data_IF_472612997054
#
_entry.id   IF_472612997054
#
_cell.length_a   1.000
_cell.length_b   1.000
_cell.length_c   1.000
_cell.angle_alpha   90.00
_cell.angle_beta   90.00
_cell.angle_gamma   90.00
#
_symmetry.space_group_name_H-M   'P 1'
#
loop_
_entity.id
_entity.type
_entity.pdbx_description
1 polymer ?
#
# COMPACT_ATOMS: atom_id res chain seq x y z
N UNK A 1 -0.85 7.28 -11.57
CA UNK A 1 -0.18 6.35 -10.51
C UNK A 1 0.72 8.03 -10.03
N UNK A 2 1.33 7.74 -8.96
CA UNK A 2 2.37 8.98 -8.75
C UNK A 2 3.78 7.48 -8.32
N UNK A 3 4.74 7.47 -8.75
CA UNK A 3 6.12 6.95 -8.32
C UNK A 3 7.17 8.50 -7.50
N UNK A 4 7.58 8.16 -6.67
CA UNK A 4 8.89 8.74 -5.58
C UNK A 4 10.03 7.54 -5.07
N UNK A 5 10.91 8.10 -5.95
CA UNK A 5 12.05 7.46 -5.73
C UNK A 5 12.91 8.08 -4.46
N UNK A 6 13.24 7.56 -3.79
CA UNK A 6 14.14 8.58 -2.32
C UNK A 6 15.40 7.54 -1.69
N UNK A 7 16.34 7.91 -1.78
CA UNK A 7 17.18 7.68 -0.22
C UNK A 7 17.04 8.12 1.05
N UNK A 8 16.77 7.51 1.79
CA UNK A 8 17.33 7.98 3.29
C UNK A 8 18.31 7.33 3.83
N UNK A 9 19.43 7.83 4.28
CA UNK A 9 20.38 7.48 5.40
C UNK A 9 21.59 6.06 4.63
N UNK A 10 21.39 6.56 3.22
CA UNK A 10 21.92 5.64 1.98
C UNK A 10 20.86 3.99 2.01
N UNK A 11 20.31 3.64 2.49
CA UNK A 11 19.22 3.16 2.21
C UNK A 11 18.29 3.41 0.81
N UNK A 12 18.09 3.67 -0.17
CA UNK A 12 17.11 3.31 -1.27
C UNK A 12 15.58 2.72 -0.72
N UNK A 13 14.39 4.07 -0.92
CA UNK A 13 12.96 3.38 -0.90
C UNK A 13 12.72 3.58 -1.46
N UNK A 14 11.71 3.40 -2.63
CA UNK A 14 10.97 3.55 -3.59
C UNK A 14 9.51 3.44 -2.90
N UNK A 15 8.84 4.04 -3.51
CA UNK A 15 7.72 4.72 -2.67
C UNK A 15 6.83 4.92 -3.91
N UNK A 16 5.49 4.32 -3.97
CA UNK A 16 5.07 4.13 -5.00
C UNK A 16 3.68 4.43 -4.74
N UNK A 17 3.02 5.16 -5.43
CA UNK A 17 1.06 5.49 -5.11
C UNK A 17 -0.18 5.10 -5.94
N UNK A 18 -0.29 4.52 -5.62
CA UNK A 18 -1.16 3.77 -6.55
C UNK A 18 -2.72 4.51 -5.94
N UNK A 19 -3.52 4.97 -7.22
CA UNK A 19 -5.21 5.21 -6.95
C UNK A 19 -5.53 4.16 -7.75
N UNK A 20 -6.84 3.34 -7.51
CA UNK A 20 -7.51 2.49 -8.03
C UNK A 20 -9.07 2.96 -8.28
N UNK A 21 -9.09 2.80 -9.36
CA UNK A 21 -10.49 3.21 -10.13
C UNK A 21 -12.23 2.67 -9.41
N UNK A 22 -12.88 3.32 -9.08
CA UNK A 22 -14.09 3.05 -8.33
C UNK A 22 -14.73 1.60 -8.98
N UNK A 23 -14.20 1.39 -10.18
CA UNK A 23 -14.99 0.16 -11.02
C UNK A 23 -13.73 -0.54 -11.39
N UNK A 24 -13.67 -1.83 -11.49
CA UNK A 24 -12.57 -3.18 -11.90
C UNK A 24 -11.37 -2.43 -11.27
N UNK A 25 -11.05 -2.19 -10.15
CA UNK A 25 -9.68 -1.68 -9.32
C UNK A 25 -8.65 -2.77 -9.22
N UNK A 26 -9.65 -4.00 -8.81
CA UNK A 26 -8.45 -4.59 -8.69
C UNK A 26 -7.61 -5.55 -10.26
N UNK A 27 -8.48 -4.99 -10.86
CA UNK A 27 -7.94 -5.62 -12.68
C UNK A 27 -6.79 -4.47 -12.93
N UNK A 28 -6.96 -3.48 -12.63
CA UNK A 28 -6.09 -2.32 -12.92
C UNK A 28 -5.10 -2.52 -12.14
N UNK A 29 -5.16 -2.48 -10.84
CA UNK A 29 -4.07 -2.62 -9.77
C UNK A 29 -3.17 -3.76 -10.20
N UNK A 30 -3.22 -4.91 -10.94
CA UNK A 30 -2.50 -6.22 -11.17
C UNK A 30 -2.22 -5.83 -12.50
N UNK A 31 -2.83 -4.91 -13.71
CA UNK A 31 -2.21 -4.61 -14.39
C UNK A 31 -0.92 -3.49 -14.38
N UNK A 32 -1.16 -2.29 -13.50
CA UNK A 32 -0.16 -1.60 -12.98
C UNK A 32 0.95 -2.50 -12.43
N UNK A 33 0.55 -3.49 -11.19
CA UNK A 33 1.83 -4.05 -10.80
C UNK A 33 2.45 -4.98 -11.62
N UNK A 34 2.02 -5.74 -12.93
CA UNK A 34 2.42 -6.29 -13.94
C UNK A 34 3.49 -5.40 -14.96
N UNK A 35 3.26 -4.19 -15.06
CA UNK A 35 3.67 -3.31 -15.79
C UNK A 35 5.38 -2.82 -15.29
N UNK A 36 5.13 -2.67 -13.88
CA UNK A 36 6.19 -2.14 -13.08
C UNK A 36 6.97 -3.42 -12.65
N UNK A 37 6.62 -4.49 -12.86
CA UNK A 37 7.26 -5.78 -12.25
C UNK A 37 8.78 -5.92 -11.91
N UNK A 38 9.52 -5.09 -13.15
CA UNK A 38 10.25 -4.60 -13.34
C UNK A 38 11.07 -4.23 -12.32
N UNK A 39 10.81 -3.09 -11.54
CA UNK A 39 10.72 -2.35 -11.02
C UNK A 39 10.64 -2.35 -9.53
N UNK A 40 9.87 -3.32 -9.10
CA UNK A 40 9.47 -3.61 -7.84
C UNK A 40 10.59 -4.39 -7.24
N UNK A 41 11.56 -3.99 -6.37
CA UNK A 41 12.62 -4.59 -5.51
C UNK A 41 12.24 -4.78 -4.47
N UNK A 42 13.47 -4.95 -3.35
CA UNK A 42 13.19 -5.72 -1.92
C UNK A 42 12.96 -4.07 -1.44
N UNK A 43 13.06 -3.06 -1.47
CA UNK A 43 12.76 -1.66 -1.08
C UNK A 43 11.94 -1.02 -1.44
N UNK A 44 10.44 -1.56 -2.03
CA UNK A 44 9.58 -1.18 -2.81
C UNK A 44 8.44 -0.91 -1.41
N UNK A 45 7.69 0.05 -1.42
CA UNK A 45 6.24 0.58 -0.60
C UNK A 45 5.60 0.51 -2.06
N UNK A 46 4.31 0.18 -2.04
CA UNK A 46 2.86 0.87 -2.68
C UNK A 46 2.03 1.41 -2.00
N UNK A 47 1.96 2.38 -1.57
CA UNK A 47 0.91 3.28 -0.75
C UNK A 47 -0.47 3.74 -1.53
N UNK A 48 -1.19 3.43 -0.89
CA UNK A 48 -2.37 4.58 -1.43
C UNK A 48 -3.86 3.84 -1.22
N UNK A 49 -4.93 4.81 -2.27
CA UNK A 49 -6.41 4.18 -2.27
C UNK A 49 -6.65 2.88 -3.27
N UNK A 50 -6.64 1.98 -2.79
CA UNK A 50 -6.80 0.57 -4.06
C UNK A 50 -8.56 0.44 -4.46
N UNK A 51 -9.68 1.62 -3.52
CA UNK A 51 -10.68 1.07 -3.95
C UNK A 51 -11.19 -0.20 -3.51
N UNK A 52 -10.61 -1.25 -3.10
CA UNK A 52 -10.91 -2.76 -2.74
C UNK A 52 -10.08 -3.47 -1.99
N UNK A 53 -11.00 -3.82 -1.27
CA UNK A 53 -10.47 -4.74 0.17
C UNK A 53 -9.79 -5.85 -0.25
N UNK A 54 -8.36 -6.32 0.20
CA UNK A 54 -7.91 -7.49 -0.24
C UNK A 54 -8.32 -8.74 0.79
N UNK A 55 -9.07 -8.46 1.78
CA UNK A 55 -9.58 -9.49 3.17
C UNK A 55 -10.55 -9.33 3.30
N UNK A 56 -11.12 -10.46 3.60
CA UNK A 56 -12.88 -10.67 4.00
C UNK A 56 -12.73 -9.93 5.64
N UNK A 57 -11.85 -9.84 5.81
CA UNK A 57 -11.62 -9.02 7.55
C UNK A 57 -11.84 -7.13 7.35
N UNK A 58 -11.57 -6.95 5.81
CA UNK A 58 -11.54 -5.58 5.25
C UNK A 58 -12.66 -4.98 5.26
N UNK A 59 -13.95 -5.86 5.25
CA UNK A 59 -15.06 -5.74 5.28
C UNK A 59 -16.14 -5.71 6.21
N UNK A 60 -16.76 -4.68 6.74
CA UNK A 60 -17.63 -5.14 7.87
C UNK A 60 -18.51 -5.98 7.89
N UNK A 61 -19.48 -6.09 6.33
CA UNK A 61 -20.00 -7.36 5.99
C UNK A 61 -19.15 -8.95 5.86
N UNK A 62 -17.64 -8.85 5.96
CA UNK A 62 -17.11 -10.19 5.66
C UNK A 62 -17.59 -11.01 4.86
N UNK A 63 -18.02 -10.49 3.64
CA UNK A 63 -18.45 -10.69 2.29
C UNK A 63 -17.10 -11.47 1.52
N UNK A 64 -17.44 -12.51 1.15
CA UNK A 64 -16.55 -13.59 0.29
C UNK A 64 -15.91 -12.41 -0.59
N UNK A 65 -14.31 -12.32 -0.30
CA UNK A 65 -13.49 -11.77 -1.86
C UNK A 65 -14.04 -12.45 -2.93
N UNK A 66 -14.07 -11.76 -4.34
CA UNK A 66 -14.30 -12.05 -5.95
C UNK A 66 -12.72 -12.67 -6.27
N UNK A 67 -13.11 -13.18 -7.54
CA UNK A 67 -12.03 -13.99 -8.08
C UNK A 67 -11.03 -12.91 -8.64
N UNK A 68 -11.34 -11.80 -8.64
CA UNK A 68 -10.56 -10.56 -9.44
C UNK A 68 -9.35 -10.36 -8.36
N UNK A 69 -10.14 -10.42 -7.01
CA UNK A 69 -8.98 -9.74 -5.74
C UNK A 69 -8.08 -11.12 -5.00
N UNK A 70 -8.83 -12.39 -5.63
CA UNK A 70 -7.87 -13.47 -5.40
C UNK A 70 -6.58 -13.38 -6.34
N UNK A 71 -6.96 -13.40 -7.52
CA UNK A 71 -5.84 -13.22 -8.59
C UNK A 71 -4.80 -12.06 -8.27
N UNK A 72 -5.59 -10.83 -7.65
CA UNK A 72 -4.48 -9.55 -6.95
C UNK A 72 -3.90 -9.99 -6.23
N UNK A 73 -4.54 -10.55 -4.86
CA UNK A 73 -3.80 -11.24 -4.21
C UNK A 73 -2.52 -11.93 -4.31
N UNK A 74 -2.27 -12.82 -5.28
CA UNK A 74 -1.41 -13.91 -5.50
C UNK A 74 -0.54 -13.50 -6.72
N UNK A 75 -0.87 -12.35 -7.37
CA UNK A 75 0.29 -11.73 -8.33
C UNK A 75 0.96 -10.54 -7.13
N UNK A 76 0.47 -10.20 -6.07
CA UNK A 76 1.54 -9.88 -5.38
C UNK A 76 2.00 -10.47 -4.02
N UNK A 77 1.84 -11.98 -4.33
CA UNK A 77 2.42 -12.92 -3.35
C UNK A 77 3.77 -13.20 -4.36
N UNK A 78 3.44 -13.76 -5.43
CA UNK A 78 4.74 -13.91 -6.98
C UNK A 78 5.61 -12.45 -6.97
N UNK A 79 5.00 -11.27 -6.45
CA UNK A 79 6.19 -9.90 -6.81
C UNK A 79 6.50 -9.67 -5.10
N UNK A 80 6.24 -11.19 -3.89
CA UNK A 80 6.72 -10.78 -2.73
C UNK A 80 6.29 -9.56 -1.98
N UNK A 81 5.03 -9.07 -2.40
CA UNK A 81 4.97 -8.13 -1.67
C UNK A 81 3.76 -8.48 -0.83
N UNK A 82 4.00 -7.65 0.31
CA UNK A 82 2.66 -8.29 1.30
C UNK A 82 1.93 -6.59 1.33
N UNK A 83 0.43 -7.04 2.22
CA UNK A 83 -0.23 -5.83 2.55
C UNK A 83 0.53 -6.04 4.53
N UNK A 84 1.47 -5.15 4.40
CA UNK A 84 1.80 -5.29 6.20
C UNK A 84 1.23 -4.80 6.90
N UNK A 85 0.47 -3.99 6.71
CA UNK A 85 -0.97 -3.57 7.77
C UNK A 85 -1.41 -4.85 8.31
N UNK A 86 -1.82 -5.55 7.26
CA UNK A 86 -2.42 -6.52 7.52
C UNK A 86 -1.50 -7.94 8.49
N UNK A 87 -0.18 -8.28 7.74
CA UNK A 87 0.55 -8.83 8.43
C UNK A 87 0.80 -8.55 9.94
N UNK A 88 0.39 -7.38 10.02
CA UNK A 88 1.22 -6.91 11.76
C UNK A 88 -0.05 -7.01 12.70
N UNK A 89 -1.42 -6.74 11.85
CA UNK A 89 -2.41 -7.06 12.76
C UNK A 89 -3.25 -8.42 12.14
N UNK A 90 -2.89 -9.23 12.25
CA UNK A 90 -3.54 -10.77 11.58
C UNK A 90 -5.36 -10.25 11.48
N UNK A 91 -5.40 -10.12 12.58
CA UNK A 91 -7.03 -10.43 13.28
C UNK A 91 -7.73 -8.88 13.32
N UNK A 92 -7.69 -7.87 12.79
CA UNK A 92 -7.88 -6.16 13.14
C UNK A 92 -8.84 -6.34 12.12
N UNK A 93 -10.09 -5.31 12.87
CA UNK A 93 -11.38 -4.96 12.19
C UNK A 93 -11.47 -4.03 12.20
N UNK A 94 -10.50 -3.13 12.42
CA UNK A 94 -10.18 -1.44 11.74
C UNK A 94 -10.37 -1.15 9.94
N UNK A 95 -10.86 -0.10 10.04
CA UNK A 95 -11.93 0.49 8.59
C UNK A 95 -11.39 1.82 8.35
N UNK A 96 -11.00 1.91 6.83
CA UNK A 96 -10.19 3.41 6.60
C UNK A 96 -11.63 4.29 5.90
N UNK A 97 -12.66 3.54 5.55
CA UNK A 97 -13.66 3.98 4.54
C UNK A 97 -15.07 3.47 5.28
N UNK A 98 -15.98 4.92 5.03
CA UNK A 98 -17.40 4.22 5.29
C UNK A 98 -18.37 4.84 4.60
N UNK A 99 -18.93 3.82 3.74
CA UNK A 99 -20.05 4.01 2.97
C UNK A 99 -21.42 3.93 3.34
N UNK A 100 -21.85 5.64 3.11
CA UNK A 100 -23.16 5.98 3.66
C UNK A 100 -24.25 5.45 3.00
N UNK A 101 -24.51 5.09 1.75
CA UNK A 101 -25.68 4.41 1.39
C UNK A 101 -25.65 3.10 1.14
N UNK A 102 -24.51 2.17 1.45
CA UNK A 102 -24.70 0.87 2.11
C UNK A 102 -24.56 0.24 3.69
N UNK A 103 -24.04 1.75 4.67
CA UNK A 103 -23.92 1.95 5.90
C UNK A 103 -23.43 0.52 6.62
N UNK A 104 -22.27 0.17 5.30
CA UNK A 104 -21.14 -0.47 5.91
C UNK A 104 -19.57 0.29 5.52
N UNK A 105 -18.47 -0.71 6.51
CA UNK A 105 -16.80 0.16 7.14
C UNK A 105 -16.54 -0.76 5.51
N UNK A 106 -15.50 -0.51 5.33
CA UNK A 106 -14.69 -1.01 4.56
C UNK A 106 -12.72 -0.33 4.48
N UNK A 107 -11.68 -1.24 4.46
CA UNK A 107 -10.28 -0.58 4.56
C UNK A 107 -10.38 -1.29 3.23
N UNK A 108 -9.69 0.28 2.43
CA UNK A 108 -9.55 -0.01 1.25
C UNK A 108 -8.14 1.07 0.64
N UNK A 109 -7.46 2.03 1.84
CA UNK A 109 -6.30 2.04 1.84
C UNK A 109 -5.43 0.62 1.81
N UNK A 110 -4.31 0.55 1.31
CA UNK A 110 -3.03 -0.14 1.58
C UNK A 110 -2.06 0.45 1.52
N UNK A 111 -0.69 -0.16 2.65
CA UNK A 111 0.30 -0.38 2.35
C UNK A 111 0.84 -1.78 2.40
N UNK A 112 1.01 -1.74 1.01
CA UNK A 112 1.88 -2.86 0.69
C UNK A 112 3.35 -2.41 0.70
N UNK A 113 4.02 -3.92 0.87
CA UNK A 113 6.08 -3.45 0.75
C UNK A 113 6.37 -4.56 0.48
N UNK A 114 7.51 -4.74 -0.13
CA UNK A 114 8.80 -5.99 0.22
C UNK A 114 8.81 -6.51 1.37
N UNK A 115 8.54 -8.18 0.93
CA UNK A 115 8.61 -9.08 2.61
C UNK A 115 9.23 -8.48 2.74
N UNK A 116 10.98 -8.29 2.32
CA UNK A 116 12.05 -8.25 2.96
C UNK A 116 12.27 -6.71 4.38
N UNK A 117 11.56 -5.57 3.72
CA UNK A 117 11.10 -4.40 4.54
C UNK A 117 10.38 -5.25 6.30
N UNK A 118 9.79 -6.46 6.19
CA UNK A 118 9.13 -6.33 7.52
C UNK A 118 9.80 -6.75 8.73
N UNK A 119 10.97 -6.75 8.78
CA UNK A 119 11.74 -6.38 9.82
C UNK A 119 12.19 -5.24 10.02
N UNK A 120 12.37 -4.08 9.55
CA UNK A 120 12.16 -2.87 9.16
C UNK A 120 11.20 -2.19 9.85
N UNK A 121 10.06 -2.67 10.03
CA UNK A 121 8.72 -2.33 10.25
C UNK A 121 8.34 -2.12 11.44
N UNK A 122 8.37 -1.21 12.16
CA UNK A 122 7.64 -0.66 13.84
C UNK A 122 6.67 -1.30 14.18
N UNK A 123 5.88 -0.30 13.29
CA UNK A 123 4.73 -0.53 13.94
C UNK A 123 3.25 0.55 12.64
N UNK A 124 2.22 0.02 12.75
CA UNK A 124 1.40 0.78 11.45
C UNK A 124 -0.13 0.70 12.49
N UNK A 125 -0.85 1.90 12.04
CA UNK A 125 -1.61 2.57 12.69
C UNK A 125 -2.47 3.34 11.89
N UNK A 126 -3.71 2.88 12.12
CA UNK A 126 -4.90 3.81 10.93
C UNK A 126 -5.12 4.82 11.76
N UNK A 127 -4.95 6.24 11.56
CA UNK A 127 -5.37 7.90 11.75
C UNK A 127 -6.54 8.04 11.18
N UNK A 128 -8.02 7.79 12.08
CA UNK A 128 -9.04 8.86 11.76
C UNK A 128 -8.77 10.23 12.08
N UNK A 129 -9.47 10.97 10.83
CA UNK A 129 -9.11 12.63 11.16
C UNK A 129 -10.88 13.43 10.77
N UNK A 130 -10.89 14.52 10.69
CA UNK A 130 -12.37 15.50 10.52
C UNK A 130 -12.08 16.19 9.12
N UNK A 131 -10.56 15.83 8.61
CA UNK A 131 -10.45 16.27 7.08
C UNK A 131 -11.03 15.94 5.91
N UNK A 132 -11.36 14.09 5.80
CA UNK A 132 -11.40 13.47 5.04
C UNK A 132 -12.12 12.44 5.17
N UNK A 133 -13.10 12.03 4.17
CA UNK A 133 -14.19 10.99 4.30
C UNK A 133 -13.41 9.57 4.67
N UNK A 134 -12.19 9.55 4.45
CA UNK A 134 -11.06 8.42 4.72
C UNK A 134 -9.86 8.42 5.66
N UNK A 135 -9.34 7.34 6.42
CA UNK A 135 -8.68 7.79 7.69
C UNK A 135 -7.32 7.24 6.75
N UNK A 136 -6.32 7.62 7.50
CA UNK A 136 -4.92 7.82 6.95
C UNK A 136 -4.51 6.34 7.47
N UNK A 137 -3.52 5.65 7.13
CA UNK A 137 -2.79 4.50 7.63
C UNK A 137 -1.19 5.13 7.57
N UNK A 138 -0.80 5.18 8.90
CA UNK A 138 0.52 5.44 9.39
C UNK A 138 1.88 3.97 9.24
N UNK A 139 2.38 4.24 8.58
CA UNK A 139 3.86 3.19 8.59
C UNK A 139 4.31 3.63 9.35
N UNK A 140 5.53 3.09 10.22
CA UNK A 140 7.02 3.26 10.82
C UNK A 140 8.08 2.62 10.04
N UNK A 141 9.40 3.24 9.74
CA UNK A 141 10.24 1.80 9.70
C UNK A 141 11.65 2.28 10.52
N UNK A 142 12.23 1.52 10.82
CA UNK A 142 13.78 1.30 11.53
C UNK A 142 14.48 1.31 10.44
N UNK A 143 15.16 2.68 9.64
CA UNK A 143 16.23 2.94 8.78
C UNK A 143 17.32 2.58 9.74
N UNK A 144 18.63 1.96 9.63
CA UNK A 144 19.72 1.84 10.26
C UNK A 144 20.80 3.43 9.79
N UNK A 145 20.92 4.17 10.59
CA UNK A 145 21.65 4.97 10.55
C UNK A 145 23.64 4.22 10.40
N UNK A 146 23.85 4.81 8.90
CA UNK A 146 25.17 4.68 8.70
C UNK A 146 25.50 6.38 8.12
N UNK A 147 26.55 6.38 8.83
CA UNK A 147 27.26 7.72 9.60
C UNK A 147 26.77 9.08 8.76
N UNK A 148 26.60 10.58 9.19
CA UNK A 148 25.81 11.30 8.85
C UNK A 148 26.60 11.94 7.82
N UNK A 149 26.60 11.74 6.34
CA UNK A 149 26.99 12.54 5.38
C UNK A 149 25.84 13.61 5.46
N UNK A 150 26.13 15.22 5.39
CA UNK A 150 25.52 16.40 4.94
C UNK A 150 24.38 17.06 4.04
N UNK A 151 23.91 15.70 3.54
CA UNK A 151 23.11 16.10 2.38
C UNK A 151 22.50 14.58 2.03
N UNK A 152 20.76 13.90 2.32
CA UNK A 152 20.30 13.41 2.36
C UNK A 152 19.45 14.21 1.04
N UNK A 153 19.01 14.28 0.20
CA UNK A 153 17.29 14.65 -0.89
C UNK A 153 17.03 13.78 -0.84
N UNK A 154 15.90 13.43 -0.77
CA UNK A 154 14.96 13.07 -1.46
C UNK A 154 14.81 13.38 -3.34
N UNK A 155 14.97 12.54 -4.19
CA UNK A 155 14.90 13.15 -5.61
C UNK A 155 13.65 12.56 -6.00
N UNK A 156 12.65 13.46 -6.63
CA UNK A 156 11.66 13.08 -7.26
C UNK A 156 11.71 13.03 -8.69
N UNK A 157 11.35 11.92 -8.67
CA UNK A 157 11.31 11.76 -10.27
C UNK A 157 10.24 11.58 -10.98
N UNK A 158 9.33 12.27 -11.29
CA UNK A 158 8.28 12.05 -12.03
C UNK A 158 8.01 11.26 -13.36
N UNK A 159 7.40 10.19 -13.18
CA UNK A 159 7.28 9.07 -14.53
C UNK A 159 5.97 9.64 -14.74
N UNK A 160 5.23 10.31 -15.69
CA UNK A 160 3.99 10.67 -16.59
C UNK A 160 3.94 9.73 -17.03
N UNK A 161 3.06 8.58 -16.98
CA UNK A 161 2.03 7.72 -18.22
C UNK A 161 1.51 8.78 -18.92
N UNK A 162 1.79 9.21 -20.45
CA UNK A 162 1.39 9.89 -21.07
C UNK A 162 -0.28 8.65 -21.35
N UNK A 163 -1.16 9.26 -21.74
CA UNK A 163 -2.48 9.33 -21.75
C UNK A 163 -3.33 7.78 -21.95
#
# INVERSE_FOLDING_TARGET
MFSLIGSIQQEELTILNIYGPNAGAPRYIRQVLNDLQKDLDSHTIIVGDFNTPLSILDRSTRQKINKDIQGLNSDLEQANLIDIYRTLHPKSTEYTFFSAPHHTYSKTDHIIGSKALLNKCKTTEIITNSLSDRSAIKLELRIQKTDPEPHSFIKTEQLALEC
#
